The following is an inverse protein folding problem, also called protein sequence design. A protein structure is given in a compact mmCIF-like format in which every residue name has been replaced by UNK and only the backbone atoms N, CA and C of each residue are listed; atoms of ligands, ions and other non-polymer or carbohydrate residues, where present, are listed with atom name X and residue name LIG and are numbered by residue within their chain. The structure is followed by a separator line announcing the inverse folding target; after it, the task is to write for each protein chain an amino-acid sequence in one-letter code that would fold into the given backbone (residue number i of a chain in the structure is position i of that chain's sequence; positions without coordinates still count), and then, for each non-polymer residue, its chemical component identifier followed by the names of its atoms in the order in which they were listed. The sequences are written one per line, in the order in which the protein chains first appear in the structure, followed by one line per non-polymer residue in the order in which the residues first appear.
data_IF_889958587937
#
_entry.id   IF_889958587937
#
_cell.length_a   1.000
_cell.length_b   1.000
_cell.length_c   1.000
_cell.angle_alpha   90.00
_cell.angle_beta   90.00
_cell.angle_gamma   90.00
#
_symmetry.space_group_name_H-M   'P 1'
#
loop_
_entity.id
_entity.type
_entity.pdbx_description
1 polymer ?
#
# COMPACT_ATOMS: atom_id res chain seq x y z
N UNK A 1 -16.42 6.16 -10.66
CA UNK A 1 -14.95 7.68 -10.32
C UNK A 1 -14.21 7.98 -11.55
N UNK A 2 -13.55 8.95 -11.23
CA UNK A 2 -13.04 9.65 -12.78
C UNK A 2 -11.14 8.94 -12.58
N UNK A 3 -10.78 8.81 -13.81
CA UNK A 3 -9.39 8.29 -13.61
C UNK A 3 -8.84 8.46 -14.86
N UNK A 4 -7.62 9.69 -14.70
CA UNK A 4 -6.97 9.98 -15.75
C UNK A 4 -5.92 8.85 -15.63
N UNK A 5 -5.79 8.31 -16.98
CA UNK A 5 -4.71 7.34 -17.56
C UNK A 5 -3.90 8.56 -18.13
N UNK A 6 -2.19 8.39 -17.74
CA UNK A 6 -1.67 9.37 -18.86
C UNK A 6 -0.24 8.00 -19.29
N UNK A 7 0.15 7.97 -20.43
CA UNK A 7 1.44 7.73 -20.69
C UNK A 7 2.33 8.19 -21.46
N UNK A 8 3.31 8.46 -20.65
CA UNK A 8 4.51 9.81 -20.83
C UNK A 8 5.86 8.97 -21.20
N UNK A 9 5.69 7.54 -21.93
CA UNK A 9 6.63 6.87 -22.61
C UNK A 9 6.16 6.95 -24.09
N UNK A 10 7.12 7.72 -24.31
CA UNK A 10 7.61 7.96 -26.09
C UNK A 10 7.05 6.56 -26.83
N UNK A 11 6.38 6.24 -27.42
CA UNK A 11 5.78 5.44 -28.79
C UNK A 11 5.87 4.03 -27.81
N UNK A 12 5.76 3.39 -26.70
CA UNK A 12 5.32 2.68 -26.05
C UNK A 12 4.09 2.54 -25.84
N UNK A 13 3.38 1.47 -26.12
CA UNK A 13 1.80 1.18 -25.45
C UNK A 13 1.61 0.77 -24.43
N UNK A 14 0.58 1.84 -23.49
CA UNK A 14 0.41 0.76 -22.07
C UNK A 14 -1.48 1.26 -21.83
N UNK A 15 -2.17 0.09 -21.15
CA UNK A 15 -3.53 0.75 -20.88
C UNK A 15 -3.23 0.84 -19.61
N UNK A 16 -4.65 0.77 -18.29
CA UNK A 16 -5.21 0.16 -17.18
C UNK A 16 -6.26 -0.88 -16.85
N UNK A 17 -5.83 -1.80 -16.24
CA UNK A 17 -7.44 -2.54 -15.90
C UNK A 17 -7.21 -2.97 -15.10
N UNK A 18 -8.77 -3.07 -14.14
CA UNK A 18 -8.62 -3.44 -12.75
C UNK A 18 -9.59 -4.25 -12.61
N UNK A 19 -9.28 -5.53 -11.83
CA UNK A 19 -10.19 -6.49 -11.31
C UNK A 19 -10.46 -6.60 -9.77
N UNK A 20 -11.12 -7.84 -9.52
CA UNK A 20 -11.27 -8.04 -8.08
C UNK A 20 -9.80 -8.11 -7.38
N UNK A 21 -9.31 -9.39 -7.80
CA UNK A 21 -8.06 -10.11 -7.32
C UNK A 21 -7.04 -10.00 -8.37
N UNK A 22 -5.93 -10.70 -8.47
CA UNK A 22 -4.57 -11.02 -9.08
C UNK A 22 -4.82 -12.37 -10.27
N UNK A 23 -5.81 -12.69 -9.83
CA UNK A 23 -6.40 -14.28 -10.20
C UNK A 23 -7.19 -13.99 -11.98
N UNK A 24 -7.27 -12.22 -11.86
CA UNK A 24 -8.36 -11.92 -12.77
C UNK A 24 -9.83 -12.13 -13.89
N UNK A 25 -9.79 -13.14 -13.13
CA UNK A 25 -11.39 -13.75 -12.89
C UNK A 25 -12.60 -13.15 -13.51
N UNK A 26 -12.65 -11.61 -12.49
CA UNK A 26 -13.59 -10.69 -12.84
C UNK A 26 -12.55 -9.28 -13.26
N UNK A 27 -13.32 -9.04 -14.36
CA UNK A 27 -13.01 -7.52 -14.83
C UNK A 27 -13.74 -6.65 -14.54
N UNK A 28 -13.48 -5.60 -13.66
CA UNK A 28 -13.53 -4.43 -13.35
C UNK A 28 -14.25 -2.69 -13.88
N UNK A 29 -13.29 -2.65 -14.65
CA UNK A 29 -12.75 -1.82 -15.55
C UNK A 29 -11.55 -2.53 -16.71
N UNK A 30 -11.51 -2.06 -17.79
CA UNK A 30 -10.20 -1.80 -18.42
C UNK A 30 -10.58 -0.98 -19.44
N UNK A 31 -8.79 0.11 -19.27
CA UNK A 31 -9.26 1.47 -20.32
C UNK A 31 -8.48 0.96 -21.98
N UNK A 32 -9.01 1.71 -22.80
CA UNK A 32 -8.06 1.96 -23.96
C UNK A 32 -6.69 1.57 -24.05
N UNK A 33 -5.95 0.79 -24.80
CA UNK A 33 -4.47 0.85 -25.10
C UNK A 33 -4.42 2.51 -26.04
N UNK A 34 -3.46 3.31 -25.52
CA UNK A 34 -3.04 4.51 -26.12
C UNK A 34 -1.02 4.11 -26.54
N UNK A 35 -0.88 5.13 -27.20
CA UNK A 35 0.67 5.25 -26.93
C UNK A 35 1.15 6.39 -26.49
N UNK A 36 2.14 6.36 -26.26
CA UNK A 36 2.93 7.80 -25.40
C UNK A 36 3.54 8.68 -26.98
N UNK A 37 3.41 10.03 -26.26
CA UNK A 37 3.30 10.34 -25.17
C UNK A 37 1.44 11.34 -25.24
N UNK A 38 0.40 10.30 -24.68
CA UNK A 38 -1.13 10.92 -24.56
C UNK A 38 -1.42 10.70 -23.40
N UNK A 39 -2.72 11.12 -23.07
CA UNK A 39 -3.83 11.16 -21.85
C UNK A 39 -5.57 10.85 -22.23
N UNK A 40 -5.93 9.85 -21.32
CA UNK A 40 -7.10 9.53 -21.97
C UNK A 40 -8.13 9.53 -20.38
N UNK A 41 -9.05 10.67 -20.21
CA UNK A 41 -9.82 10.16 -19.23
C UNK A 41 -10.76 9.03 -18.77
N UNK A 42 -11.10 8.37 -18.48
CA UNK A 42 -12.18 7.16 -17.81
C UNK A 42 -13.41 7.55 -16.53
N UNK A 43 -14.38 7.20 -16.73
CA UNK A 43 -15.53 7.55 -15.85
C UNK A 43 -15.74 5.78 -15.49
N UNK A 44 -14.68 5.29 -14.60
CA UNK A 44 -14.81 4.06 -13.92
C UNK A 44 -15.96 3.83 -12.93
N UNK A 45 -16.64 2.68 -13.42
CA UNK A 45 -18.05 2.60 -12.29
C UNK A 45 -17.33 2.74 -10.87
N UNK A 46 -18.39 3.15 -10.00
CA UNK A 46 -17.75 2.95 -8.63
C UNK A 46 -17.99 1.80 -8.02
N UNK A 47 -16.60 1.48 -7.56
CA UNK A 47 -16.19 0.45 -6.51
C UNK A 47 -16.85 0.59 -5.54
N UNK A 48 -16.86 -1.01 -4.82
CA UNK A 48 -17.04 -0.96 -3.38
C UNK A 48 -16.06 -0.33 -2.35
N UNK A 49 -15.68 -0.68 -1.06
CA UNK A 49 -14.83 -0.25 -0.28
C UNK A 49 -14.13 -1.56 -0.13
N UNK A 50 -12.56 -1.62 -0.53
CA UNK A 50 -12.08 -2.81 -0.65
C UNK A 50 -10.49 -2.68 -1.24
N UNK A 51 -9.91 -3.87 -1.46
CA UNK A 51 -8.75 -3.47 -2.47
C UNK A 51 -9.06 -4.59 -3.47
N UNK A 52 -8.56 -4.10 -4.96
CA UNK A 52 -8.58 -4.46 -5.87
C UNK A 52 -7.08 -4.44 -6.52
N UNK A 53 -7.25 -5.39 -7.81
CA UNK A 53 -6.08 -5.73 -8.52
C UNK A 53 -5.60 -4.68 -9.93
N UNK A 54 -4.67 -4.18 -9.81
CA UNK A 54 -4.77 -3.38 -11.57
C UNK A 54 -3.75 -3.80 -12.44
N UNK A 55 -3.60 -3.72 -13.37
CA UNK A 55 -2.56 -3.93 -14.26
C UNK A 55 -2.39 -3.26 -15.94
N UNK A 56 -1.25 -3.65 -16.22
CA UNK A 56 -1.36 -2.81 -17.53
C UNK A 56 -1.02 -4.26 -18.91
N UNK A 57 -2.59 -4.20 -19.27
CA UNK A 57 -2.88 -5.61 -20.64
C UNK A 57 -1.27 -5.98 -21.35
N UNK A 58 -0.43 -4.85 -21.87
CA UNK A 58 0.56 -4.97 -22.22
C UNK A 58 1.76 -5.68 -21.73
N UNK A 59 1.98 -5.19 -20.53
CA UNK A 59 3.60 -5.62 -19.51
C UNK A 59 2.75 -5.65 -18.08
N UNK A 60 1.79 -6.97 -18.25
CA UNK A 60 1.19 -7.55 -16.96
C UNK A 60 2.03 -7.97 -15.39
N UNK A 61 3.27 -8.09 -16.21
CA UNK A 61 4.16 -8.69 -14.75
C UNK A 61 5.11 -7.55 -14.88
N UNK A 62 5.16 -6.30 -15.35
CA UNK A 62 5.94 -5.05 -14.67
C UNK A 62 5.33 -3.96 -14.29
N UNK A 63 4.11 -4.16 -14.93
CA UNK A 63 3.07 -3.18 -14.94
C UNK A 63 1.80 -3.31 -13.85
N UNK A 64 1.73 -3.61 -12.42
CA UNK A 64 0.71 -4.20 -11.96
C UNK A 64 0.99 -3.48 -10.46
N UNK A 65 -0.35 -3.43 -9.24
CA UNK A 65 -1.09 -3.09 -8.55
C UNK A 65 -1.72 -3.28 -7.63
N UNK A 66 -2.03 -2.50 -6.71
CA UNK A 66 -3.22 -2.68 -5.72
C UNK A 66 -4.01 -0.84 -6.19
N UNK A 67 -4.85 -1.20 -6.27
CA UNK A 67 -6.48 -0.18 -6.02
C UNK A 67 -7.19 -0.26 -4.51
N UNK A 68 -6.76 0.79 -3.52
CA UNK A 68 -7.53 0.58 -2.37
C UNK A 68 -8.71 1.70 -2.44
N UNK A 69 -10.19 1.52 -2.14
CA UNK A 69 -11.25 2.01 -2.43
C UNK A 69 -11.67 2.06 -0.93
N UNK A 70 -11.88 3.61 0.02
CA UNK A 70 -12.41 3.58 1.03
C UNK A 70 -13.78 3.91 1.01
N UNK A 71 -14.16 3.34 2.23
CA UNK A 71 -15.21 3.90 2.53
C UNK A 71 -16.26 5.43 2.45
N UNK A 72 -17.45 5.10 2.32
CA UNK A 72 -18.02 6.33 2.85
C UNK A 72 -17.71 7.08 3.86
N UNK A 73 -17.46 8.71 4.37
CA UNK A 73 -17.44 8.05 5.86
C UNK A 73 -18.85 8.38 6.71
N UNK A 74 -18.88 7.29 6.88
CA UNK A 74 -20.17 7.12 8.00
C UNK A 74 -21.57 6.65 7.52
N UNK A 75 -21.87 5.90 8.28
CA UNK A 75 -24.15 5.83 8.67
C UNK A 75 -24.38 4.62 8.69
N UNK A 76 -25.63 4.15 9.15
CA UNK A 76 -26.24 4.53 10.31
C UNK A 76 -26.61 3.40 11.38
N UNK A 77 -26.22 3.86 12.53
CA UNK A 77 -27.40 2.74 13.83
C UNK A 77 -28.06 3.92 14.66
N UNK A 78 -28.99 3.32 15.32
CA UNK A 78 -29.77 4.13 16.17
C UNK A 78 -29.65 4.94 17.09
N UNK A 79 -30.07 6.05 17.57
CA UNK A 79 -30.27 6.49 19.18
C UNK A 79 -31.09 7.37 18.71
N UNK A 80 -32.26 7.08 20.25
CA UNK A 80 -33.20 8.28 20.28
C UNK A 80 -32.85 9.16 21.08
N UNK A 81 -33.45 10.05 21.48
CA UNK A 81 -32.69 11.65 21.33
C UNK A 81 -32.73 12.10 22.56
N UNK A 82 -31.71 13.27 23.17
CA UNK A 82 -32.40 13.88 23.78
C UNK A 82 -31.50 14.95 23.81
N UNK A 83 -32.03 16.89 23.57
CA UNK A 83 -31.23 18.08 23.36
C UNK A 83 -30.80 18.76 24.84
N UNK A 84 -29.72 19.66 24.92
CA UNK A 84 -29.45 20.33 24.05
C UNK A 84 -27.88 20.72 24.85
N UNK A 85 -27.19 21.95 24.34
CA UNK A 85 -27.11 23.12 23.36
C UNK A 85 -25.77 22.75 22.40
N UNK A 86 -25.61 24.10 22.06
CA UNK A 86 -24.04 24.20 21.46
C UNK A 86 -23.36 25.85 21.35
N UNK A 87 -22.50 26.33 20.72
CA UNK A 87 -21.06 25.37 20.01
C UNK A 87 -20.01 26.62 20.59
N UNK A 88 -18.84 26.44 19.66
CA UNK A 88 -17.95 25.25 18.96
C UNK A 88 -16.44 25.87 19.34
N UNK A 89 -15.72 24.73 19.19
CA UNK A 89 -14.30 24.11 18.40
C UNK A 89 -13.31 23.33 19.06
N UNK A 90 -13.16 22.49 18.07
CA UNK A 90 -11.93 21.91 17.51
C UNK A 90 -11.94 20.44 18.94
N UNK A 91 -12.57 19.41 18.06
CA UNK A 91 -12.48 18.26 18.79
C UNK A 91 -11.05 17.79 18.47
N UNK A 92 -9.96 17.57 19.60
CA UNK A 92 -8.44 16.67 19.27
C UNK A 92 -8.79 15.62 19.57
N UNK A 93 -8.35 14.47 18.38
CA UNK A 93 -7.61 13.28 18.57
C UNK A 93 -7.42 12.51 19.95
N UNK A 94 -8.39 11.75 20.52
CA UNK A 94 -8.71 10.96 21.52
C UNK A 94 -7.46 10.35 21.78
N UNK A 95 -6.91 10.40 23.13
CA UNK A 95 -6.05 10.06 23.79
C UNK A 95 -5.15 8.79 23.50
N UNK A 96 -3.63 8.29 23.19
CA UNK A 96 -3.45 7.55 22.52
C UNK A 96 -3.03 6.49 23.95
N UNK A 97 -3.75 5.26 23.75
CA UNK A 97 -3.55 4.08 25.38
C UNK A 97 -1.89 4.12 25.84
N UNK A 98 -2.18 4.22 27.00
CA UNK A 98 -0.81 4.76 27.73
C UNK A 98 0.51 3.76 27.83
N UNK A 99 1.21 4.34 27.47
CA UNK A 99 2.69 3.44 28.19
C UNK A 99 3.44 2.36 26.64
N UNK A 100 2.93 2.20 25.72
CA UNK A 100 3.76 1.24 25.23
C UNK A 100 4.62 2.13 24.05
N UNK A 101 5.71 2.10 24.63
CA UNK A 101 7.11 2.70 23.44
C UNK A 101 6.80 1.55 22.29
N UNK A 102 7.10 2.60 20.84
CA UNK A 102 7.22 1.70 19.69
C UNK A 102 8.24 1.04 20.02
N UNK A 103 8.40 -0.12 18.88
CA UNK A 103 9.24 -1.14 18.33
C UNK A 103 9.88 -0.50 17.54
N UNK A 104 11.17 -0.07 17.35
CA UNK A 104 12.12 0.35 16.52
C UNK A 104 12.76 -0.62 15.57
N UNK A 105 12.34 -0.78 14.47
CA UNK A 105 12.63 -1.66 13.64
C UNK A 105 13.42 -0.91 12.47
N UNK A 106 15.03 -1.44 12.44
CA UNK A 106 15.81 -0.79 11.03
C UNK A 106 16.00 -2.26 10.24
N UNK A 107 16.09 -1.91 8.57
CA UNK A 107 15.59 -2.80 7.36
C UNK A 107 17.15 -1.95 7.02
N UNK A 108 18.29 -2.66 6.32
CA UNK A 108 19.28 -1.83 5.26
C UNK A 108 19.03 -2.46 3.77
N UNK A 109 18.79 -2.15 2.93
CA UNK A 109 18.82 -2.25 1.78
C UNK A 109 20.12 -1.38 0.77
N UNK A 110 20.78 -2.67 0.42
CA UNK A 110 22.25 -2.71 -0.37
C UNK A 110 22.74 -3.97 -0.96
N UNK A 111 22.77 -3.40 -2.43
CA UNK A 111 23.15 -5.03 -3.40
C UNK A 111 21.74 -4.67 -4.20
N UNK A 112 20.86 -4.62 -4.16
CA UNK A 112 19.40 -5.15 -4.47
C UNK A 112 19.29 -6.36 -3.25
N UNK A 113 19.43 -6.11 -1.91
CA UNK A 113 19.57 -7.13 -1.18
C UNK A 113 18.70 -6.46 0.28
N UNK A 114 18.01 -6.58 1.14
CA UNK A 114 17.55 -6.69 2.04
C UNK A 114 18.76 -7.41 3.24
N UNK A 115 19.54 -6.67 4.40
CA UNK A 115 19.88 -7.30 4.87
C UNK A 115 19.98 -8.40 6.08
N UNK A 116 18.43 -8.40 6.05
CA UNK A 116 17.62 -9.44 6.65
C UNK A 116 16.55 -10.39 5.92
N UNK A 117 16.09 -11.54 6.17
CA UNK A 117 15.16 -12.29 5.89
C UNK A 117 14.17 -12.33 6.78
N UNK A 118 14.40 -12.18 7.71
CA UNK A 118 13.17 -12.27 8.69
C UNK A 118 13.08 -10.62 9.55
N UNK A 119 11.93 -10.55 9.93
CA UNK A 119 11.37 -9.21 10.57
C UNK A 119 10.55 -9.56 11.85
N UNK A 120 10.75 -9.83 13.35
CA UNK A 120 10.32 -9.96 14.31
C UNK A 120 9.81 -8.95 14.87
N UNK A 121 8.63 -9.01 14.99
CA UNK A 121 7.21 -7.62 15.73
C UNK A 121 6.42 -8.02 16.43
N UNK A 122 6.13 -7.31 17.79
CA UNK A 122 5.45 -7.33 18.85
C UNK A 122 3.90 -7.35 18.22
N UNK A 123 2.56 -8.29 18.34
CA UNK A 123 1.52 -8.24 18.30
C UNK A 123 1.06 -7.69 18.48
N UNK A 124 -0.50 -6.63 18.14
CA UNK A 124 -1.01 -5.35 18.12
C UNK A 124 -0.30 -3.82 18.56
N UNK A 125 1.12 -3.87 18.49
CA UNK A 125 1.97 -2.95 19.45
C UNK A 125 1.86 -1.73 18.15
N UNK A 126 2.71 -0.41 18.62
CA UNK A 126 3.46 0.33 17.71
C UNK A 126 4.41 0.14 17.24
N UNK A 127 5.00 0.03 15.99
CA UNK A 127 6.15 -0.24 15.43
C UNK A 127 6.61 0.60 14.59
N UNK A 128 7.79 0.96 14.75
CA UNK A 128 8.52 2.39 13.97
C UNK A 128 9.62 1.85 13.24
N UNK A 129 9.23 1.60 11.57
CA UNK A 129 10.45 1.06 10.62
C UNK A 129 10.88 2.03 10.38
N UNK A 130 12.18 1.98 10.35
CA UNK A 130 13.54 2.32 9.33
C UNK A 130 13.58 1.57 8.50
N UNK A 131 13.42 1.87 6.54
CA UNK A 131 14.36 1.28 5.65
C UNK A 131 15.28 2.64 5.37
N UNK A 132 16.58 2.03 5.39
CA UNK A 132 17.64 2.42 4.85
C UNK A 132 18.79 1.88 3.70
N UNK A 133 18.12 3.16 2.77
CA UNK A 133 18.08 2.70 0.85
C UNK A 133 19.69 3.10 0.98
N UNK A 134 20.97 2.51 0.93
CA UNK A 134 22.50 2.61 0.83
C UNK A 134 22.72 2.40 -0.73
N UNK A 135 21.51 2.06 -1.89
CA UNK A 135 22.17 1.74 -2.99
C UNK A 135 21.61 3.07 -3.71
N UNK A 136 22.16 4.17 -4.50
CA UNK A 136 22.75 5.32 -4.95
C UNK A 136 22.14 4.60 -6.34
N UNK A 137 21.07 6.12 -6.42
CA UNK A 137 19.73 6.28 -7.52
C UNK A 137 18.82 5.12 -7.80
N UNK A 138 18.76 3.83 -7.28
CA UNK A 138 17.88 2.83 -7.11
C UNK A 138 16.82 3.06 -5.95
N UNK A 139 15.45 2.79 -6.57
CA UNK A 139 14.37 2.78 -5.70
C UNK A 139 14.30 1.71 -4.64
N UNK A 140 14.00 1.73 -4.07
CA UNK A 140 13.67 0.40 -2.72
C UNK A 140 12.12 1.05 -1.97
N UNK A 141 11.58 0.12 -1.16
CA UNK A 141 10.61 -0.01 -0.45
C UNK A 141 10.77 -0.86 0.28
N UNK A 142 10.08 -1.38 1.33
CA UNK A 142 9.79 -2.39 2.21
C UNK A 142 8.28 -2.73 2.44
N UNK A 143 6.85 -3.18 1.98
CA UNK A 143 6.10 -3.66 1.99
C UNK A 143 5.92 -5.04 3.00
N UNK A 144 5.03 -4.67 3.78
CA UNK A 144 4.77 -5.76 4.62
C UNK A 144 3.31 -6.15 3.95
N UNK A 145 2.99 -7.76 3.95
CA UNK A 145 1.62 -8.24 3.63
C UNK A 145 1.47 -9.46 4.26
N UNK A 146 -0.05 -9.70 3.73
CA UNK A 146 -0.49 -11.10 4.32
C UNK A 146 -0.19 -12.43 3.87
N UNK A 147 0.13 -12.18 2.59
CA UNK A 147 1.00 -13.74 2.26
C UNK A 147 2.03 -13.36 1.40
N UNK A 148 2.64 -14.35 0.42
CA UNK A 148 3.58 -14.06 -0.23
C UNK A 148 3.56 -13.34 -1.47
N UNK A 149 2.27 -14.00 -2.03
CA UNK A 149 2.31 -13.44 -3.67
C UNK A 149 1.16 -11.99 -3.77
N UNK A 150 1.55 -11.35 -3.25
CA UNK A 150 0.70 -10.01 -3.89
C UNK A 150 -0.61 -10.28 -2.77
N UNK A 151 -0.87 -10.44 -1.86
CA UNK A 151 -1.92 -10.78 -0.47
C UNK A 151 -1.67 -8.95 -0.17
N UNK A 152 -3.23 -8.62 0.88
CA UNK A 152 -3.21 -7.41 1.18
C UNK A 152 -2.24 -6.52 1.99
N UNK A 153 -2.10 -5.49 1.64
CA UNK A 153 -1.07 -4.69 2.23
C UNK A 153 -1.24 -4.10 3.73
N UNK A 154 -0.22 -4.53 4.61
CA UNK A 154 -0.43 -4.32 6.15
C UNK A 154 0.51 -3.42 6.66
N UNK A 155 1.31 -2.71 5.44
CA UNK A 155 2.43 -1.56 5.75
C UNK A 155 3.21 -1.14 5.01
N UNK A 156 3.52 -0.39 4.58
CA UNK A 156 4.98 -0.10 3.75
C UNK A 156 4.39 1.60 3.26
N UNK A 157 5.70 2.11 2.60
CA UNK A 157 5.57 2.85 1.96
C UNK A 157 6.22 3.26 0.42
N UNK A 158 5.72 3.98 -0.65
CA UNK A 158 6.18 3.84 -2.08
C UNK A 158 7.57 3.97 -2.14
N UNK A 159 8.62 3.24 -3.20
CA UNK A 159 9.62 3.43 -3.35
C UNK A 159 9.85 4.97 -3.66
N UNK A 160 11.72 4.65 -2.77
CA UNK A 160 12.42 6.41 -2.72
C UNK A 160 13.72 5.58 -3.00
N UNK A 161 14.49 6.52 -3.87
CA UNK A 161 16.16 6.57 -4.23
C UNK A 161 17.12 6.73 -3.45
N UNK A 162 17.84 5.72 -3.19
CA UNK A 162 18.99 5.96 -2.25
C UNK A 162 19.93 7.09 -2.63
N UNK A 163 21.24 7.49 -1.95
CA UNK A 163 21.00 7.20 -0.79
C UNK A 163 20.23 7.74 0.20
N UNK A 164 19.52 7.64 1.50
CA UNK A 164 18.60 7.97 2.32
C UNK A 164 17.78 6.78 3.11
N UNK A 165 16.97 7.52 3.79
CA UNK A 165 16.52 6.70 4.56
C UNK A 165 14.84 7.25 5.16
N UNK A 166 13.80 6.06 4.99
CA UNK A 166 12.49 6.80 5.54
C UNK A 166 12.06 5.82 6.38
N UNK A 167 11.33 6.13 7.39
CA UNK A 167 10.74 5.76 8.47
C UNK A 167 9.78 6.19 8.56
N UNK A 168 8.46 5.24 8.90
CA UNK A 168 7.03 4.94 9.14
C UNK A 168 6.82 4.13 10.50
N UNK A 169 5.32 4.38 10.76
CA UNK A 169 4.61 3.68 11.99
C UNK A 169 3.73 3.09 11.46
N UNK A 170 3.47 2.01 11.92
CA UNK A 170 1.86 1.46 12.07
C UNK A 170 1.78 0.32 13.15
N UNK A 171 0.45 -0.07 13.13
CA UNK A 171 0.35 -0.81 14.14
C UNK A 171 0.54 -2.51 13.73
N UNK A 172 1.24 -3.15 14.31
CA UNK A 172 1.39 -4.67 13.78
C UNK A 172 0.39 -5.49 14.25
N UNK A 173 0.05 -6.23 13.36
CA UNK A 173 -1.43 -6.74 13.31
C UNK A 173 -1.44 -7.84 14.12
N UNK A 174 -2.27 -9.19 14.16
CA UNK A 174 -2.21 -10.12 15.08
C UNK A 174 -1.07 -11.33 14.97
N UNK A 175 -0.69 -11.97 16.02
CA UNK A 175 -0.08 -12.80 15.62
C UNK A 175 0.06 -13.81 14.55
N UNK A 176 1.18 -14.09 13.90
CA UNK A 176 1.18 -14.93 12.72
C UNK A 176 1.92 -14.69 12.18
N UNK A 177 2.59 -15.08 10.93
CA UNK A 177 2.79 -15.13 9.45
C UNK A 177 2.74 -14.38 8.77
N UNK A 178 3.39 -13.64 8.41
CA UNK A 178 3.60 -11.78 6.98
C UNK A 178 4.41 -12.31 6.22
N UNK A 179 4.31 -11.35 4.94
CA UNK A 179 5.70 -11.46 4.19
C UNK A 179 5.89 -9.75 4.16
N UNK A 180 7.30 -10.08 3.73
CA UNK A 180 7.88 -8.78 3.13
C UNK A 180 8.55 -8.45 2.09
N UNK A 181 8.40 -7.47 0.99
CA UNK A 181 9.51 -7.70 -0.18
C UNK A 181 9.00 -5.96 -0.60
N UNK A 182 10.15 -5.63 -1.59
CA UNK A 182 10.60 -4.21 -2.24
C UNK A 182 9.81 -4.20 -3.52
N UNK A 183 8.96 -3.80 -3.77
CA UNK A 183 8.00 -3.77 -4.71
C UNK A 183 8.69 -3.33 -6.77
N UNK A 184 9.87 -2.92 -6.43
CA UNK A 184 10.94 -2.58 -7.61
C UNK A 184 11.62 -4.20 -7.90
N UNK A 185 12.10 -4.60 -6.84
CA UNK A 185 12.85 -6.38 -6.80
C UNK A 185 12.44 -6.80 -5.56
N UNK A 186 11.05 -7.42 -6.33
CA UNK A 186 10.23 -8.74 -5.31
C UNK A 186 10.93 -10.11 -5.41
N UNK A 187 11.59 -10.14 -6.14
CA UNK A 187 12.57 -11.85 -6.18
C UNK A 187 13.57 -11.66 -5.52
N UNK A 188 14.40 -10.50 -5.11
CA UNK A 188 15.56 -10.75 -4.47
C UNK A 188 15.03 -10.18 -3.23
N UNK A 189 14.58 -9.02 -3.14
CA UNK A 189 14.30 -8.62 -2.48
C UNK A 189 13.16 -8.71 -1.58
N UNK A 190 12.61 -9.62 -0.75
CA UNK A 190 12.01 -10.30 -0.28
C UNK A 190 12.64 -11.20 1.42
N UNK A 191 11.12 -11.64 2.38
CA UNK A 191 11.57 -12.30 3.66
C UNK A 191 10.39 -12.59 4.15
N UNK A 192 10.29 -12.49 5.12
CA UNK A 192 8.93 -12.85 6.36
C UNK A 192 8.96 -11.90 7.64
N UNK A 193 7.60 -11.72 7.93
CA UNK A 193 7.99 -10.75 9.29
C UNK A 193 6.93 -12.16 10.15
N UNK A 194 7.51 -12.41 10.81
CA UNK A 194 7.35 -13.06 12.49
C UNK A 194 6.40 -12.34 13.21
N UNK A 195 4.56 -12.24 13.93
CA UNK A 195 3.94 -11.47 14.50
C UNK A 195 3.65 -12.62 16.22
N UNK A 196 4.25 -11.88 17.23
CA UNK A 196 3.92 -12.46 18.30
C UNK A 196 3.75 -11.55 19.65
#
# INVERSE_FOLDING_TARGET
MQLTFTNDDISVQHNVAIFTDPSQSTNLFRGSVITGPASIPYAVPPLKPGHYYFHCDIHPQQMNGTVIVGGPPGGPTTQPTNVSTAPPSTSSPTPPPPGGQAQNVLVIAKNIAFNVKTIDLKANSLISLTLDNQDPGIPHNLEILTGPNGSTLVAGPAPFGGPAKQTWTFTAPAPGTYYFHCIVHPQQMNGTVTVR
#
